data_IF_891163237259
#
_entry.id   IF_891163237259
#
_cell.length_a   1.000
_cell.length_b   1.000
_cell.length_c   1.000
_cell.angle_alpha   90.00
_cell.angle_beta   90.00
_cell.angle_gamma   90.00
#
_symmetry.space_group_name_H-M   'P 1'
#
loop_
_entity.id
_entity.type
_entity.pdbx_description
1 polymer ?
#
# COMPACT_ATOMS: atom_id res chain seq x y z
N UNK A 1 -4.40 -15.13 11.75
CA UNK A 1 -4.84 -15.88 10.68
C UNK A 1 -4.38 -16.47 9.57
N UNK A 2 -3.30 -15.81 8.91
CA UNK A 2 -2.59 -16.88 8.07
C UNK A 2 -1.32 -17.93 8.59
N UNK A 3 -1.25 -17.34 10.10
CA UNK A 3 -0.37 -18.77 10.51
C UNK A 3 -1.60 -19.86 11.26
N UNK A 4 -2.71 -19.19 11.35
CA UNK A 4 -3.72 -20.53 12.00
C UNK A 4 -4.58 -21.02 10.77
N UNK A 5 -4.40 -20.61 9.51
CA UNK A 5 -5.10 -21.19 8.19
C UNK A 5 -3.94 -22.56 7.99
N UNK A 6 -2.58 -22.32 8.26
CA UNK A 6 -1.41 -23.33 7.67
C UNK A 6 -1.59 -24.15 8.25
N UNK A 7 -2.01 -23.59 9.77
CA UNK A 7 -2.50 -25.31 11.56
C UNK A 7 -3.53 -26.29 11.08
N UNK A 8 -2.79 -27.63 11.17
CA UNK A 8 -3.61 -28.44 11.29
C UNK A 8 -5.16 -27.94 11.79
N UNK A 9 -6.05 -28.37 11.36
CA UNK A 9 -7.59 -28.34 12.06
C UNK A 9 -7.18 -26.76 12.40
N UNK A 10 -6.86 -25.70 12.30
CA UNK A 10 -7.18 -24.53 12.54
C UNK A 10 -7.88 -23.52 11.26
N UNK A 11 -8.23 -24.05 10.33
CA UNK A 11 -8.72 -23.58 9.37
C UNK A 11 -10.16 -22.52 9.24
N UNK A 12 -11.18 -23.60 10.23
CA UNK A 12 -12.27 -22.65 10.50
C UNK A 12 -12.05 -21.47 11.39
N UNK A 13 -11.38 -21.63 12.10
CA UNK A 13 -11.25 -20.87 13.14
C UNK A 13 -10.79 -18.98 12.64
N UNK A 14 -9.21 -19.59 11.64
CA UNK A 14 -8.94 -18.44 10.72
C UNK A 14 -10.44 -17.59 9.98
N UNK A 15 -10.78 -18.42 9.23
CA UNK A 15 -11.86 -18.10 8.48
C UNK A 15 -13.24 -17.18 9.66
N UNK A 16 -13.24 -17.52 10.66
CA UNK A 16 -14.39 -17.08 11.20
C UNK A 16 -13.61 -15.41 11.76
N UNK A 17 -12.37 -16.14 12.43
CA UNK A 17 -11.53 -14.35 13.22
C UNK A 17 -11.59 -13.95 11.40
N UNK A 18 -11.37 -13.93 10.10
CA UNK A 18 -11.22 -13.49 8.72
C UNK A 18 -12.64 -12.47 9.09
N UNK A 19 -13.85 -13.47 9.00
CA UNK A 19 -15.05 -12.80 8.76
C UNK A 19 -15.47 -11.21 9.69
N UNK A 20 -14.61 -12.37 11.23
CA UNK A 20 -15.35 -10.92 11.85
C UNK A 20 -14.32 -9.51 11.99
N UNK A 21 -12.59 -9.89 11.61
CA UNK A 21 -11.96 -8.75 11.17
C UNK A 21 -12.62 -8.15 9.67
N UNK A 22 -13.08 -8.84 8.78
CA UNK A 22 -13.57 -7.88 7.61
C UNK A 22 -14.87 -7.11 8.26
N UNK A 23 -16.15 -7.66 8.95
CA UNK A 23 -16.84 -7.09 9.59
C UNK A 23 -15.92 -5.46 10.79
N UNK A 24 -15.43 -5.86 11.76
CA UNK A 24 -14.78 -4.96 12.53
C UNK A 24 -13.97 -3.81 11.17
N UNK A 25 -13.18 -4.06 10.65
CA UNK A 25 -12.53 -3.15 9.46
C UNK A 25 -13.43 -2.32 9.18
N UNK A 26 -14.59 -2.85 8.53
CA UNK A 26 -15.63 -2.20 7.97
C UNK A 26 -16.50 -1.45 8.55
N UNK A 27 -16.61 -1.50 9.92
CA UNK A 27 -17.45 -0.60 10.99
C UNK A 27 -16.42 0.57 11.48
N UNK A 28 -15.18 0.57 11.36
CA UNK A 28 -14.39 1.74 11.56
C UNK A 28 -13.50 2.59 10.62
N UNK A 29 -14.51 2.20 9.50
CA UNK A 29 -14.40 2.78 7.96
C UNK A 29 -13.89 4.13 8.75
N UNK A 30 -14.99 5.32 8.72
CA UNK A 30 -14.86 6.49 8.91
C UNK A 30 -13.11 6.76 10.06
N UNK A 31 -12.76 5.78 10.71
CA UNK A 31 -11.03 6.31 11.03
C UNK A 31 -10.58 6.46 10.19
N UNK A 32 -10.28 5.60 9.22
CA UNK A 32 -9.31 5.39 8.36
C UNK A 32 -9.41 5.98 6.82
N UNK A 33 -10.43 6.01 6.46
CA UNK A 33 -10.86 5.99 5.14
C UNK A 33 -10.70 7.88 5.21
N UNK A 34 -9.63 8.72 4.88
CA UNK A 34 -9.30 9.72 4.18
C UNK A 34 -10.18 10.56 3.35
N UNK A 35 -10.89 9.30 2.52
CA UNK A 35 -11.52 9.91 1.24
C UNK A 35 -12.97 10.10 1.64
N UNK A 36 -13.32 9.75 2.55
CA UNK A 36 -14.75 10.46 3.26
C UNK A 36 -14.97 11.27 4.52
N UNK A 37 -13.25 11.89 4.75
CA UNK A 37 -13.09 13.06 5.83
C UNK A 37 -12.98 14.26 5.17
N UNK A 38 -12.76 14.23 3.77
CA UNK A 38 -12.11 15.76 3.03
C UNK A 38 -13.09 16.33 2.76
N UNK A 39 -14.42 16.07 2.61
CA UNK A 39 -15.63 16.02 2.29
C UNK A 39 -16.17 17.34 3.58
N UNK A 40 -15.82 17.12 4.58
CA UNK A 40 -16.18 17.71 5.63
C UNK A 40 -15.13 19.10 6.37
N UNK A 41 -13.72 18.52 6.01
CA UNK A 41 -12.59 19.68 6.32
C UNK A 41 -12.44 20.85 5.60
N UNK A 42 -12.80 20.62 4.13
CA UNK A 42 -12.89 21.36 3.21
C UNK A 42 -14.10 22.52 3.14
N UNK A 43 -15.28 22.72 4.07
CA UNK A 43 -16.02 23.32 4.87
C UNK A 43 -15.40 24.18 5.80
N UNK A 44 -14.45 23.78 6.61
CA UNK A 44 -14.09 25.19 7.94
C UNK A 44 -12.58 25.03 7.57
N UNK A 45 -12.04 26.09 7.40
CA UNK A 45 -10.91 26.91 8.02
C UNK A 45 -9.68 27.30 6.65
N UNK A 46 -9.55 28.19 5.93
CA UNK A 46 -8.45 29.21 5.66
C UNK A 46 -7.74 29.32 7.18
N UNK A 47 -6.65 28.78 7.42
CA UNK A 47 -5.88 29.63 8.38
C UNK A 47 -4.25 29.32 8.27
N UNK A 48 -3.01 29.84 8.14
CA UNK A 48 -1.87 29.69 7.59
C UNK A 48 -0.75 29.43 8.74
N UNK A 49 -1.21 28.08 8.67
CA UNK A 49 0.43 27.53 9.47
C UNK A 49 0.82 26.49 8.18
N UNK A 50 1.95 25.99 7.92
CA UNK A 50 2.09 24.67 7.40
C UNK A 50 2.02 23.85 8.65
N UNK A 51 0.88 23.18 8.25
CA UNK A 51 0.77 22.17 9.18
C UNK A 51 1.63 20.62 8.77
N UNK A 52 2.37 20.29 10.24
CA UNK A 52 3.16 19.12 9.80
C UNK A 52 2.06 18.38 9.30
N UNK A 53 2.38 17.45 8.25
CA UNK A 53 1.89 16.38 7.65
C UNK A 53 0.89 15.25 8.65
N UNK A 54 -0.47 15.48 8.41
CA UNK A 54 -1.32 14.47 9.27
C UNK A 54 -0.40 12.82 9.29
N UNK A 55 -0.07 12.32 10.26
CA UNK A 55 0.76 11.14 10.54
C UNK A 55 -0.33 10.12 9.59
N UNK A 56 -0.12 9.42 9.20
CA UNK A 56 -0.23 7.97 7.75
C UNK A 56 -0.64 7.21 9.11
N UNK A 57 -1.91 6.43 9.50
CA UNK A 57 -2.15 5.32 9.43
C UNK A 57 -1.95 3.49 9.11
N UNK A 58 -0.45 3.79 9.16
CA UNK A 58 0.20 2.92 8.10
C UNK A 58 0.06 1.42 8.52
N UNK A 59 0.15 0.67 9.98
CA UNK A 59 -0.03 -0.72 10.53
C UNK A 59 -1.85 -0.58 10.18
N UNK A 60 -2.55 0.44 10.26
CA UNK A 60 -4.07 0.17 9.69
C UNK A 60 -4.06 -0.45 8.22
N UNK A 61 -3.77 0.28 7.60
CA UNK A 61 -3.63 0.21 5.95
C UNK A 61 -3.01 -1.24 5.53
N UNK A 62 -1.80 -1.17 6.33
CA UNK A 62 -1.32 -2.72 6.36
C UNK A 62 -1.82 -4.20 6.32
N UNK A 63 -2.74 -3.48 7.97
CA UNK A 63 -3.66 -5.24 8.41
C UNK A 63 -4.51 -5.09 7.35
N UNK A 64 -5.50 -3.90 6.75
CA UNK A 64 -6.35 -4.21 5.85
C UNK A 64 -5.57 -4.60 4.82
N UNK A 65 -4.27 -4.57 4.27
CA UNK A 65 -3.76 -5.26 2.66
C UNK A 65 -4.09 -6.77 3.52
N UNK A 66 -3.11 -6.98 4.47
CA UNK A 66 -3.12 -8.51 4.64
C UNK A 66 -4.44 -8.69 4.65
N UNK A 67 -5.76 -8.51 5.32
CA UNK A 67 -6.73 -9.43 5.18
C UNK A 67 -7.28 -9.42 4.12
N UNK A 68 -6.82 -8.65 2.92
CA UNK A 68 -7.46 -8.76 1.70
C UNK A 68 -6.39 -9.79 1.10
N UNK A 69 -5.33 -9.82 1.11
CA UNK A 69 -4.59 -11.00 0.41
C UNK A 69 -4.67 -12.30 1.06
N UNK A 70 -5.33 -11.99 2.04
CA UNK A 70 -6.05 -13.54 3.18
C UNK A 70 -7.33 -14.13 2.19
N UNK A 71 -8.12 -12.87 1.81
CA UNK A 71 -9.06 -13.00 1.23
C UNK A 71 -9.01 -13.37 -0.36
N UNK A 72 -7.94 -13.18 -0.75
CA UNK A 72 -7.92 -13.87 -1.99
C UNK A 72 -7.22 -15.19 -2.47
N UNK A 73 -6.36 -15.29 -0.92
CA UNK A 73 -5.80 -16.96 -0.96
C UNK A 73 -6.97 -18.04 -0.98
N UNK A 74 -8.21 -16.74 0.24
CA UNK A 74 -9.10 -18.08 0.27
C UNK A 74 -9.90 -18.51 -1.03
N UNK A 75 -9.91 -17.61 -1.90
CA UNK A 75 -11.02 -17.58 -2.81
C UNK A 75 -10.56 -18.24 -4.10
N UNK A 76 -9.24 -18.64 -4.05
CA UNK A 76 -8.15 -19.38 -5.28
C UNK A 76 -7.78 -20.33 -5.23
N UNK A 77 -9.43 -21.38 -4.37
CA UNK A 77 -9.24 -22.47 -4.00
C UNK A 77 -10.18 -23.02 -4.79
N UNK A 78 -10.59 -22.57 -5.51
CA UNK A 78 -12.17 -23.10 -6.32
C UNK A 78 -12.22 -22.65 -7.81
N UNK A 79 -11.94 -21.33 -8.34
CA UNK A 79 -12.11 -21.04 -9.83
C UNK A 79 -10.77 -20.03 -10.29
N UNK A 80 -9.39 -20.69 -10.82
CA UNK A 80 -8.52 -19.77 -11.27
C UNK A 80 -9.32 -19.47 -12.31
N UNK A 81 -9.61 -18.09 -12.90
CA UNK A 81 -10.29 -17.33 -14.20
C UNK A 81 -8.91 -18.01 -15.34
N UNK A 82 -9.44 -18.15 -16.60
CA UNK A 82 -7.80 -17.80 -17.53
C UNK A 82 -7.10 -16.95 -17.61
N UNK A 83 -7.30 -15.68 -17.10
CA UNK A 83 -7.09 -14.26 -17.19
C UNK A 83 -6.14 -14.11 -15.80
N UNK A 84 -6.11 -15.25 -15.03
CA UNK A 84 -5.10 -15.04 -13.62
C UNK A 84 -5.39 -13.94 -12.70
N UNK A 85 -6.92 -13.19 -13.39
CA UNK A 85 -7.39 -11.88 -12.36
C UNK A 85 -8.31 -12.96 -11.24
N UNK A 86 -8.50 -12.40 -9.85
CA UNK A 86 -9.51 -13.08 -8.80
C UNK A 86 -10.19 -11.95 -8.46
N UNK A 87 -11.63 -12.40 -8.43
CA UNK A 87 -12.74 -11.24 -7.93
C UNK A 87 -12.80 -11.53 -6.73
N UNK A 88 -12.76 -10.42 -6.19
CA UNK A 88 -13.02 -10.03 -4.35
C UNK A 88 -14.22 -10.21 -3.95
N UNK A 89 -14.73 -11.31 -3.57
CA UNK A 89 -15.85 -11.29 -2.88
C UNK A 89 -16.53 -9.93 -2.22
N UNK A 90 -17.63 -9.75 -2.04
CA UNK A 90 -18.38 -8.77 -1.50
C UNK A 90 -18.05 -7.94 -0.45
N UNK A 91 -17.75 -7.78 0.76
CA UNK A 91 -17.16 -6.94 1.81
C UNK A 91 -15.64 -6.53 1.61
N UNK A 92 -15.12 -7.15 1.22
CA UNK A 92 -13.58 -6.96 0.98
C UNK A 92 -13.22 -6.16 -0.47
N UNK A 93 -13.93 -6.25 -1.37
CA UNK A 93 -14.07 -5.55 -2.50
C UNK A 93 -14.46 -3.95 -2.18
N UNK A 94 -15.46 -3.70 -1.58
CA UNK A 94 -15.52 -2.37 -0.98
C UNK A 94 -14.37 -1.91 0.30
N UNK A 95 -13.72 -2.64 0.73
CA UNK A 95 -12.74 -1.92 1.27
C UNK A 95 -11.34 -1.64 0.28
N UNK A 96 -11.29 -2.65 -0.76
CA UNK A 96 -9.71 -2.30 -1.51
C UNK A 96 -10.19 -0.68 -2.28
N UNK A 97 -11.23 -0.48 -1.93
CA UNK A 97 -11.25 0.91 -3.48
C UNK A 97 -11.33 2.26 -2.36
N UNK A 98 -11.87 2.16 -1.16
CA UNK A 98 -11.65 3.34 0.05
C UNK A 98 -10.02 3.34 0.15
N UNK A 99 -9.82 2.39 0.73
CA UNK A 99 -7.91 2.38 0.53
C UNK A 99 -7.07 2.48 -0.07
N UNK A 100 -7.30 2.23 -1.54
CA UNK A 100 -6.54 2.75 -2.44
C UNK A 100 -6.63 4.65 -2.34
N UNK A 101 -8.44 4.98 -2.92
CA UNK A 101 -8.72 6.76 -2.49
C UNK A 101 -7.50 7.07 -1.28
N UNK A 102 -8.08 6.67 -0.38
CA UNK A 102 -7.29 7.06 1.02
C UNK A 102 -5.87 6.91 0.96
N UNK A 103 -4.76 6.34 0.18
CA UNK A 103 -3.77 6.54 -0.15
C UNK A 103 -3.08 7.54 -1.40
N UNK A 104 -4.13 7.28 -2.63
CA UNK A 104 -4.08 8.72 -3.31
C UNK A 104 -4.06 10.15 -2.93
N UNK A 105 -4.73 10.10 -1.99
CA UNK A 105 -5.55 11.61 -1.14
C UNK A 105 -3.93 11.99 -0.50
N UNK A 106 -3.72 10.69 0.37
CA UNK A 106 -2.40 11.28 1.19
C UNK A 106 -1.16 11.00 0.48
N UNK A 107 -1.33 11.28 -1.20
CA UNK A 107 0.26 10.85 -1.94
C UNK A 107 1.17 9.70 -1.60
N UNK A 108 0.33 8.77 -0.87
CA UNK A 108 1.37 7.65 -0.84
C UNK A 108 2.40 6.70 -1.21
N UNK A 109 1.98 7.28 -2.75
CA UNK A 109 2.67 6.59 -4.06
C UNK A 109 4.14 8.02 -4.36
N UNK A 110 4.21 8.92 -3.84
CA UNK A 110 4.96 9.77 -4.55
C UNK A 110 6.08 10.13 -3.51
N UNK A 111 7.32 10.05 -3.79
CA UNK A 111 8.53 9.85 -2.91
C UNK A 111 8.77 10.94 -1.73
N UNK A 112 8.93 11.88 -2.62
CA UNK A 112 8.58 13.12 -1.78
C UNK A 112 7.86 13.21 -0.69
N UNK A 113 6.72 12.82 -1.00
CA UNK A 113 5.43 12.95 0.48
C UNK A 113 5.76 11.66 1.38
N UNK A 114 6.21 10.61 0.82
CA UNK A 114 6.79 9.37 1.98
C UNK A 114 8.09 9.99 2.89
N UNK A 115 8.96 10.93 2.02
CA UNK A 115 10.06 10.95 2.92
C UNK A 115 9.23 12.93 3.70
N UNK A 116 8.93 13.65 3.57
CA UNK A 116 8.12 14.12 4.30
C UNK A 116 7.37 13.86 5.31
N UNK A 117 7.12 12.83 5.93
CA UNK A 117 5.99 11.94 6.50
C UNK A 117 7.33 11.69 7.83
N UNK A 118 8.29 11.26 7.39
CA UNK A 118 9.37 10.87 8.41
C UNK A 118 10.75 12.42 8.87
N UNK A 119 10.76 12.82 7.97
CA UNK A 119 11.93 13.72 8.22
C UNK A 119 11.40 14.75 8.96
N UNK A 120 12.11 14.31 10.33
CA UNK A 120 11.54 15.10 11.69
C UNK A 120 12.91 15.17 12.32
N UNK A 121 13.47 16.39 12.63
CA UNK A 121 14.75 16.63 12.94
C UNK A 121 15.42 15.82 14.55
N UNK A 122 14.34 15.26 14.64
CA UNK A 122 13.97 14.48 16.06
C UNK A 122 14.41 13.16 15.76
N UNK A 123 14.40 12.35 14.72
CA UNK A 123 14.67 10.89 14.54
C UNK A 123 15.47 10.65 13.38
N UNK A 124 16.76 9.32 14.16
CA UNK A 124 17.35 8.62 13.51
C UNK A 124 17.43 8.54 11.88
N UNK A 125 18.20 8.50 11.41
CA UNK A 125 17.88 8.05 9.47
C UNK A 125 18.10 6.96 9.14
N UNK A 126 17.86 5.78 10.49
CA UNK A 126 18.09 4.46 10.49
C UNK A 126 16.23 4.43 10.43
N UNK A 127 15.92 5.11 10.88
CA UNK A 127 14.15 5.01 11.57
C UNK A 127 13.65 5.60 9.99
N UNK A 128 14.19 6.73 9.62
CA UNK A 128 13.74 7.55 8.42
C UNK A 128 13.73 6.53 7.09
N UNK A 129 15.14 5.96 6.98
CA UNK A 129 15.30 5.23 6.18
C UNK A 129 13.27 3.66 6.28
N UNK A 130 13.59 2.81 7.34
CA UNK A 130 13.20 2.40 7.82
C UNK A 130 11.79 2.32 7.03
N UNK A 131 10.98 3.74 7.88
CA UNK A 131 9.82 4.63 7.97
C UNK A 131 9.32 4.15 6.12
N UNK A 132 10.23 5.04 5.29
CA UNK A 132 10.40 5.02 3.59
C UNK A 132 9.98 3.83 3.32
N UNK A 133 11.45 2.74 3.61
CA UNK A 133 10.67 1.25 3.38
C UNK A 133 9.84 0.90 3.03
N UNK A 134 9.29 1.19 4.25
CA UNK A 134 8.26 0.27 4.88
C UNK A 134 6.85 0.82 4.22
N UNK A 135 6.88 1.97 3.81
CA UNK A 135 5.83 2.78 2.87
C UNK A 135 5.51 2.40 1.80
N UNK A 136 7.04 1.72 0.90
CA UNK A 136 7.38 1.62 -0.36
C UNK A 136 6.37 0.66 -0.67
N UNK A 137 6.68 -0.87 0.26
CA UNK A 137 6.65 -2.05 -0.31
C UNK A 137 5.63 -2.18 0.66
N UNK A 138 4.37 -1.53 1.12
CA UNK A 138 2.77 -1.60 1.09
C UNK A 138 2.69 -1.03 -0.18
N UNK A 139 3.23 -0.01 -0.94
CA UNK A 139 2.31 0.73 -1.56
C UNK A 139 2.70 -0.18 -2.96
N UNK A 140 3.52 -0.49 -2.99
CA UNK A 140 3.59 -1.70 -4.17
C UNK A 140 3.00 -2.84 -4.07
N UNK A 141 2.95 -3.76 -2.72
CA UNK A 141 2.02 -4.65 -2.56
C UNK A 141 0.30 -4.67 -2.65
N UNK A 142 0.13 -2.87 -1.90
CA UNK A 142 -1.39 -2.56 -2.44
C UNK A 142 -1.54 -2.55 -4.29
N UNK A 143 -0.82 -2.09 -4.67
CA UNK A 143 -0.32 -2.15 -6.05
C UNK A 143 -0.55 -3.58 -6.79
N UNK A 144 0.01 -4.16 -6.59
CA UNK A 144 0.04 -5.51 -7.16
C UNK A 144 -0.83 -6.32 -6.62
N UNK A 145 -1.66 -5.77 -5.39
CA UNK A 145 -3.58 -6.55 -5.08
C UNK A 145 -4.15 -6.27 -5.97
N UNK A 146 -4.27 -4.87 -6.22
CA UNK A 146 -5.14 -4.52 -6.80
C UNK A 146 -5.16 -4.54 -8.54
N UNK A 147 -3.94 -4.79 -8.79
CA UNK A 147 -3.93 -5.59 -10.24
C UNK A 147 -4.61 -6.98 -10.55
N UNK A 148 -4.48 -7.40 -9.15
CA UNK A 148 -4.87 -9.39 -9.26
C UNK A 148 -6.31 -9.12 -9.11
N UNK A 149 -7.08 -7.86 -8.78
CA UNK A 149 -8.42 -8.05 -8.47
C UNK A 149 -9.13 -7.67 -9.97
N UNK A 150 -10.27 -8.19 -10.14
CA UNK A 150 -11.65 -7.42 -11.31
C UNK A 150 -11.91 -6.68 -10.29
N UNK A 151 -11.99 -5.09 -10.51
CA UNK A 151 -12.64 -4.18 -9.68
C UNK A 151 -13.09 -3.54 -11.03
N UNK A 152 -14.55 -3.35 -11.30
CA UNK A 152 -15.77 -3.09 -12.29
C UNK A 152 -15.07 -1.44 -12.53
N UNK A 153 -14.91 -1.12 -14.15
CA UNK A 153 -14.94 0.43 -14.30
C UNK A 153 -14.26 1.61 -14.51
N UNK A 154 -13.17 1.48 -13.42
CA UNK A 154 -11.78 2.49 -13.11
C UNK A 154 -10.31 1.78 -12.29
N UNK A 155 -9.82 2.45 -13.64
CA UNK A 155 -8.57 2.25 -12.99
C UNK A 155 -8.01 2.71 -12.59
N UNK A 156 -8.36 2.99 -10.95
CA UNK A 156 -7.58 3.79 -9.62
C UNK A 156 -6.38 4.01 -9.43
N UNK A 157 -5.19 2.95 -10.03
CA UNK A 157 -3.67 3.12 -9.50
C UNK A 157 -3.51 2.06 -10.81
N UNK A 158 -2.08 2.60 -11.15
CA UNK A 158 -1.61 2.30 -12.54
C UNK A 158 0.29 2.04 -11.98
N UNK A 159 0.78 1.55 -12.84
CA UNK A 159 2.38 1.83 -12.35
C UNK A 159 2.84 3.21 -12.53
N UNK A 160 2.53 4.04 -13.40
CA UNK A 160 2.70 5.30 -13.67
C UNK A 160 2.38 6.32 -12.26
N UNK A 161 1.64 5.33 -11.28
CA UNK A 161 1.29 6.47 -10.00
C UNK A 161 2.37 6.14 -9.24
N UNK A 162 3.05 5.03 -9.15
CA UNK A 162 4.66 4.46 -8.24
C UNK A 162 5.53 4.99 -8.55
N UNK A 163 5.69 6.69 -8.03
CA UNK A 163 6.56 7.45 -8.07
C UNK A 163 7.62 7.62 -7.21
N UNK A 164 8.49 6.00 -6.64
CA UNK A 164 9.62 5.67 -6.00
C UNK A 164 10.19 4.94 -6.45
N UNK A 165 11.30 4.62 -6.40
CA UNK A 165 12.38 3.65 -6.64
C UNK A 165 12.11 2.50 -6.08
N UNK A 166 12.17 1.11 -6.68
CA UNK A 166 12.19 -0.23 -6.20
C UNK A 166 12.22 -0.50 -5.03
N UNK A 167 11.70 -0.80 -3.91
CA UNK A 167 11.75 -1.03 -2.28
C UNK A 167 12.87 -1.87 -2.48
N UNK A 168 13.96 -1.70 -1.43
CA UNK A 168 15.48 -1.78 -1.80
C UNK A 168 15.66 -3.78 -0.85
N UNK A 169 16.11 -4.55 -1.32
CA UNK A 169 16.11 -5.96 -0.90
C UNK A 169 16.62 -5.83 0.67
N UNK A 170 16.03 -7.14 1.06
CA UNK A 170 15.94 -7.26 2.66
C UNK A 170 17.49 -7.22 2.99
N UNK A 171 18.57 -7.33 2.50
CA UNK A 171 19.80 -7.38 2.90
C UNK A 171 19.89 -6.45 4.09
N UNK A 172 19.59 -5.04 3.66
CA UNK A 172 19.41 -3.52 4.92
C UNK A 172 19.17 -4.30 5.75
N UNK A 173 17.99 -4.87 6.00
CA UNK A 173 17.05 -4.86 7.01
C UNK A 173 17.57 -6.26 7.83
N UNK A 174 18.37 -7.25 7.21
CA UNK A 174 19.66 -7.82 7.85
C UNK A 174 20.43 -7.60 8.26
N UNK A 175 20.95 -6.18 8.42
CA UNK A 175 21.89 -5.82 8.64
C UNK A 175 22.62 -6.03 9.99
N UNK A 176 23.74 -5.10 10.30
CA UNK A 176 24.04 -5.45 11.59
C UNK A 176 24.73 -3.95 11.85
N UNK A 177 25.26 -3.89 13.33
CA UNK A 177 25.25 -2.69 14.01
C UNK A 177 25.85 -0.69 12.57
N UNK A 178 26.32 -1.91 11.60
CA UNK A 178 27.47 -0.72 10.77
C UNK A 178 26.04 -0.30 9.54
N UNK A 179 24.63 -0.70 9.73
CA UNK A 179 24.01 0.21 8.89
C UNK A 179 23.14 1.42 8.80
N UNK A 180 23.59 1.80 10.23
CA UNK A 180 23.49 3.59 9.70
C UNK A 180 24.81 4.28 9.55
N UNK A 181 25.74 3.52 9.31
CA UNK A 181 26.91 4.23 8.53
C UNK A 181 26.45 4.27 7.00
N UNK A 182 25.89 3.25 6.47
CA UNK A 182 25.76 3.05 4.75
C UNK A 182 24.95 3.52 4.05
N UNK A 183 23.46 4.01 5.28
CA UNK A 183 22.03 4.88 4.90
C UNK A 183 22.52 5.76 4.11
N UNK A 184 23.18 7.09 4.68
CA UNK A 184 22.73 8.45 4.31
C UNK A 184 23.37 8.18 2.52
N UNK A 185 24.61 7.81 2.11
CA UNK A 185 25.47 7.92 1.11
C UNK A 185 24.70 7.10 -0.17
N UNK A 186 24.01 5.82 0.29
CA UNK A 186 22.74 5.10 -0.75
C UNK A 186 21.67 5.60 -0.85
N UNK A 187 20.83 6.15 -0.14
CA UNK A 187 19.42 6.72 0.14
C UNK A 187 18.83 7.46 -1.28
N UNK A 188 19.38 8.47 -1.02
CA UNK A 188 19.20 9.74 -1.88
C UNK A 188 19.03 9.33 -3.25
N UNK A 189 20.47 8.65 -3.83
CA UNK A 189 20.60 8.54 -5.34
C UNK A 189 20.01 7.17 -5.33
N UNK A 190 19.82 6.46 -4.78
CA UNK A 190 18.41 5.30 -5.67
C UNK A 190 17.46 5.67 -5.72
N UNK A 191 16.79 6.79 -4.98
CA UNK A 191 15.71 7.34 -5.13
C UNK A 191 14.79 8.34 -5.73
N UNK A 192 15.93 9.01 -6.65
CA UNK A 192 16.01 10.16 -7.84
C UNK A 192 15.02 9.24 -9.00
N UNK A 193 14.24 10.19 -9.36
CA UNK A 193 13.13 10.40 -10.18
C UNK A 193 13.79 9.36 -11.68
N UNK A 194 14.81 9.48 -12.07
CA UNK A 194 15.14 8.07 -13.18
C UNK A 194 14.58 7.00 -12.90
N UNK A 195 15.33 6.60 -11.23
CA UNK A 195 15.17 5.18 -10.58
C UNK A 195 13.65 4.93 -10.22
N UNK A 196 12.38 5.44 -10.95
CA UNK A 196 11.05 5.26 -10.28
C UNK A 196 10.47 4.10 -11.16
N UNK A 197 9.77 3.71 -10.18
CA UNK A 197 9.10 2.49 -11.32
C UNK A 197 7.90 2.82 -12.17
N UNK A 198 7.28 4.08 -12.12
CA UNK A 198 6.71 5.35 -13.27
C UNK A 198 7.68 5.28 -14.16
N UNK A 199 9.01 5.04 -14.40
CA UNK A 199 9.70 5.51 -15.43
C UNK A 199 9.17 4.19 -16.32
N UNK A 200 9.69 2.74 -16.00
CA UNK A 200 9.78 1.50 -16.51
C UNK A 200 8.21 1.94 -16.78
N UNK A 201 7.13 2.15 -16.28
CA UNK A 201 6.36 2.07 -16.39
C UNK A 201 5.71 3.08 -18.12
N UNK A 202 6.15 3.92 -18.09
CA UNK A 202 6.17 4.74 -19.87
C UNK A 202 7.00 3.96 -21.01
N UNK A 203 8.05 3.35 -20.68
CA UNK A 203 8.58 2.37 -21.44
C UNK A 203 7.26 1.00 -21.70
N UNK A 204 6.77 0.72 -21.14
CA UNK A 204 5.79 -0.52 -21.26
C UNK A 204 4.08 -0.01 -21.55
N UNK A 205 4.34 1.37 -21.65
CA UNK A 205 3.50 1.89 -22.28
C UNK A 205 3.78 2.53 -23.27
N UNK A 206 4.16 2.89 -24.25
CA UNK A 206 4.26 3.50 -25.38
C UNK A 206 2.74 4.13 -26.00
N UNK A 207 2.67 5.22 -25.85
CA UNK A 207 0.90 5.73 -25.85
C UNK A 207 0.59 5.13 -26.99
N UNK A 208 -0.92 4.39 -26.91
CA UNK A 208 -1.96 4.27 -27.24
C UNK A 208 -2.03 2.37 -27.36
N UNK A 209 -0.53 1.58 -27.02
CA UNK A 209 -0.92 -0.20 -26.43
C UNK A 209 -1.15 -0.39 -25.40
N UNK A 210 -2.45 -0.38 -24.79
CA UNK A 210 -2.78 -1.33 -23.74
C UNK A 210 -1.85 -2.67 -23.59
N UNK A 211 -0.87 -2.91 -23.27
CA UNK A 211 -0.26 -4.49 -23.11
C UNK A 211 -0.65 -4.70 -21.85
N UNK A 212 -1.57 -5.92 -22.24
CA UNK A 212 -2.33 -6.42 -21.48
C UNK A 212 -0.98 -7.93 -20.84
N UNK A 213 -0.26 -7.38 -19.89
CA UNK A 213 0.55 -9.02 -19.33
C UNK A 213 -0.63 -9.59 -18.28
N UNK A 214 -0.64 -10.72 -19.14
CA UNK A 214 -0.99 -11.91 -18.41
C UNK A 214 -1.95 -12.27 -17.14
#
# INVERSE_FOLDING_TARGET
>A
MIGLWVSDGGQRSAMDLHAHLTRSIYQQRDRWDASSQRSEHQQHLHANQPASPDPWPIATYQGILLHLIFALLQGDQNRSDLRLTHTLPGTPSQLLIPLIRSCLQRNMFYYPSIFAQFNSASVPDVFIWVGIEEVKRFALALYKVYRRCRVDGTRLLSLADLQFAMPDSDELWHASSDLASRIPASYGDKNKEENWISQTARLLQPGGAEFDWI
#
